data_IF_441959144832
#
_entry.id   IF_441959144832
#
_cell.length_a   1.000
_cell.length_b   1.000
_cell.length_c   1.000
_cell.angle_alpha   90.00
_cell.angle_beta   90.00
_cell.angle_gamma   90.00
#
_symmetry.space_group_name_H-M   'P 1'
#
loop_
_entity.id
_entity.type
_entity.pdbx_description
1 polymer ?
#
# COMPACT_ATOMS: atom_id res chain seq x y z
N UNK A 1 -7.58 -21.84 17.79
CA UNK A 1 -6.95 -20.46 17.89
C UNK A 1 -6.86 -20.61 16.24
N UNK A 2 -7.35 -19.56 15.60
CA UNK A 2 -6.79 -18.94 13.75
C UNK A 2 -5.71 -19.22 14.20
N UNK A 3 -4.93 -19.97 12.99
CA UNK A 3 -3.70 -18.81 12.80
C UNK A 3 -3.69 -17.34 11.93
N UNK A 4 -3.01 -16.39 12.63
CA UNK A 4 -2.60 -15.30 12.08
C UNK A 4 -2.60 -15.23 10.79
N UNK A 5 -1.85 -15.63 10.65
CA UNK A 5 -1.64 -15.71 8.94
C UNK A 5 -2.95 -16.13 7.97
N UNK A 6 -3.88 -17.10 8.33
CA UNK A 6 -5.37 -17.40 7.45
C UNK A 6 -5.83 -16.37 7.91
N UNK A 7 -5.91 -15.58 9.43
CA UNK A 7 -6.87 -14.14 9.49
C UNK A 7 -6.03 -13.07 8.54
N UNK A 8 -4.74 -13.17 8.58
CA UNK A 8 -4.30 -12.09 7.66
C UNK A 8 -4.75 -12.29 6.20
N UNK A 9 -4.57 -13.37 5.94
CA UNK A 9 -5.22 -13.63 4.53
C UNK A 9 -6.21 -13.69 3.88
N UNK A 10 -7.05 -14.27 4.62
CA UNK A 10 -8.56 -13.95 4.72
C UNK A 10 -9.01 -12.44 4.26
N UNK A 11 -8.24 -11.53 5.40
CA UNK A 11 -8.33 -9.89 5.20
C UNK A 11 -8.01 -9.63 4.00
N UNK A 12 -7.31 -10.30 3.63
CA UNK A 12 -6.62 -9.33 2.28
C UNK A 12 -7.62 -9.67 1.07
N UNK A 13 -7.73 -10.91 1.50
CA UNK A 13 -9.05 -11.37 0.34
C UNK A 13 -10.46 -10.76 0.17
N UNK A 14 -10.46 -10.20 1.42
CA UNK A 14 -12.45 -9.90 2.11
C UNK A 14 -11.75 -7.95 1.16
N UNK A 15 -10.77 -7.59 1.57
CA UNK A 15 -10.22 -5.96 1.07
C UNK A 15 -10.22 -6.19 -0.73
N UNK A 16 -9.41 -6.97 -1.11
CA UNK A 16 -9.52 -7.29 -2.50
C UNK A 16 -10.86 -7.44 -3.39
N UNK A 17 -11.63 -8.12 -2.14
CA UNK A 17 -12.91 -8.31 -2.69
C UNK A 17 -14.01 -7.34 -2.86
N UNK A 18 -13.75 -6.46 -1.44
CA UNK A 18 -14.61 -5.23 -1.56
C UNK A 18 -13.91 -4.03 -2.76
N UNK A 19 -12.59 -3.66 -2.82
CA UNK A 19 -12.25 -3.25 -4.13
C UNK A 19 -12.52 -3.33 -5.42
N UNK A 20 -13.03 -5.06 -6.21
CA UNK A 20 -13.53 -5.19 -6.84
C UNK A 20 -14.94 -4.83 -7.11
N UNK A 21 -15.65 -5.19 -5.74
CA UNK A 21 -17.21 -4.33 -5.96
C UNK A 21 -17.33 -3.05 -6.27
N UNK A 22 -16.32 -2.71 -5.55
CA UNK A 22 -16.46 -0.88 -5.67
C UNK A 22 -16.33 0.09 -7.07
N UNK A 23 -15.05 -1.06 -7.59
CA UNK A 23 -14.48 -0.88 -8.88
C UNK A 23 -15.86 -1.58 -10.22
N UNK A 24 -16.42 -2.70 -9.84
CA UNK A 24 -17.77 -3.00 -10.23
C UNK A 24 -19.29 -1.72 -10.61
N UNK A 25 -19.08 -1.33 -9.11
CA UNK A 25 -20.49 -0.46 -8.48
C UNK A 25 -20.30 0.62 -9.69
N UNK A 26 -18.72 1.46 -9.37
CA UNK A 26 -18.38 2.92 -9.30
C UNK A 26 -17.70 2.84 -11.43
N UNK A 27 -18.28 1.97 -12.04
CA UNK A 27 -17.48 1.74 -13.07
C UNK A 27 -17.25 3.19 -14.21
N UNK A 28 -17.90 4.15 -13.56
CA UNK A 28 -17.60 5.82 -14.05
C UNK A 28 -16.35 6.70 -12.90
N UNK A 29 -16.47 6.39 -12.57
CA UNK A 29 -14.88 6.45 -11.17
C UNK A 29 -13.78 6.04 -11.71
N UNK A 30 -12.60 6.57 -11.67
CA UNK A 30 -11.29 6.18 -11.42
C UNK A 30 -10.64 5.16 -10.49
N UNK A 31 -10.19 4.14 -11.14
CA UNK A 31 -9.18 2.68 -10.40
C UNK A 31 -9.13 4.05 -8.64
N UNK A 32 -8.34 4.66 -8.55
CA UNK A 32 -7.68 5.66 -7.56
C UNK A 32 -8.88 5.97 -6.29
N UNK A 33 -10.31 6.00 -7.29
CA UNK A 33 -11.02 6.60 -6.30
C UNK A 33 -12.01 5.00 -5.65
N UNK A 34 -11.82 4.40 -6.04
CA UNK A 34 -12.15 2.89 -5.76
C UNK A 34 -11.30 2.43 -4.07
N UNK A 35 -9.89 3.10 -4.40
CA UNK A 35 -8.64 2.55 -3.51
C UNK A 35 -9.48 3.58 -2.35
N UNK A 36 -9.52 4.87 -2.88
CA UNK A 36 -9.95 5.59 -1.62
C UNK A 36 -10.77 5.37 -0.52
N UNK A 37 -11.72 5.03 -1.22
CA UNK A 37 -12.93 4.55 -0.65
C UNK A 37 -13.07 3.60 0.49
N UNK A 38 -11.76 2.22 0.10
CA UNK A 38 -11.58 1.50 0.65
C UNK A 38 -10.99 1.45 1.93
N UNK A 39 -9.93 2.61 1.38
CA UNK A 39 -9.24 3.61 2.55
C UNK A 39 -9.73 3.75 3.83
N UNK A 40 -10.88 4.45 3.25
CA UNK A 40 -11.46 5.39 4.28
C UNK A 40 -12.48 4.52 5.11
N UNK A 41 -13.22 3.05 4.49
CA UNK A 41 -13.92 1.88 5.17
C UNK A 41 -13.04 1.27 6.20
N UNK A 42 -11.63 1.22 5.67
CA UNK A 42 -10.98 0.63 6.67
C UNK A 42 -10.44 1.45 7.65
N UNK A 43 -9.73 2.85 7.49
CA UNK A 43 -10.43 3.69 8.85
C UNK A 43 -11.37 3.98 9.83
N UNK A 44 -12.51 3.69 8.86
CA UNK A 44 -13.91 3.80 9.79
C UNK A 44 -13.64 2.53 10.37
N UNK A 45 -13.28 1.39 10.01
CA UNK A 45 -13.63 0.13 10.66
C UNK A 45 -12.45 -0.12 11.96
N UNK A 46 -11.45 0.29 11.60
CA UNK A 46 -10.41 -0.03 12.59
C UNK A 46 -10.73 0.94 13.71
N UNK A 47 -11.24 2.24 13.35
CA UNK A 47 -11.32 3.03 14.12
C UNK A 47 -12.84 3.00 15.31
N UNK A 48 -13.62 2.47 14.32
CA UNK A 48 -14.86 1.70 15.41
C UNK A 48 -14.40 0.61 16.11
N UNK A 49 -13.71 -0.21 15.46
CA UNK A 49 -13.40 -1.43 16.70
C UNK A 49 -12.55 -1.01 17.84
N UNK A 50 -11.59 -0.33 17.16
CA UNK A 50 -10.41 0.42 18.53
C UNK A 50 -11.13 0.84 19.33
N UNK A 51 -11.95 1.83 19.24
CA UNK A 51 -12.48 2.58 20.15
C UNK A 51 -13.53 1.58 21.08
N UNK A 52 -13.94 0.58 20.52
CA UNK A 52 -15.13 -0.69 20.49
C UNK A 52 -14.08 -0.94 21.95
N UNK A 53 -12.78 -1.60 21.19
CA UNK A 53 -11.98 -2.09 23.18
C UNK A 53 -11.55 -1.24 23.62
N UNK A 54 -11.27 0.05 23.10
CA UNK A 54 -10.92 0.70 24.13
C UNK A 54 -11.63 1.17 25.32
N UNK A 55 -12.92 1.55 24.67
CA UNK A 55 -13.93 2.01 25.73
C UNK A 55 -15.22 1.20 26.64
N UNK A 56 -15.38 -0.15 26.01
CA UNK A 56 -16.24 -1.00 26.24
C UNK A 56 -15.45 -2.41 26.80
N UNK A 57 -14.89 -3.28 26.11
CA UNK A 57 -14.18 -4.47 26.71
C UNK A 57 -12.41 -4.69 26.91
N UNK A 58 -11.78 -3.45 26.66
CA UNK A 58 -10.09 -3.56 27.43
C UNK A 58 -10.02 -3.21 28.53
N UNK A 59 -9.22 -3.53 29.17
CA UNK A 59 -8.72 -3.73 30.26
C UNK A 59 -8.24 -1.88 30.04
N UNK A 60 -8.76 -1.21 31.17
CA UNK A 60 -8.42 0.31 31.48
C UNK A 60 -6.56 0.79 30.94
N UNK A 61 -6.45 0.87 29.70
CA UNK A 61 -4.92 1.47 28.90
C UNK A 61 -3.96 2.01 29.93
N UNK A 62 -4.84 2.51 30.94
CA UNK A 62 -3.55 3.00 32.41
C UNK A 62 -3.14 1.92 33.63
N UNK A 63 -3.99 1.01 33.74
CA UNK A 63 -3.99 0.27 34.92
C UNK A 63 -3.31 -1.23 34.59
N UNK A 64 -3.06 -1.36 33.44
CA UNK A 64 -2.72 -3.09 32.85
C UNK A 64 -2.18 -2.90 31.66
N UNK A 65 -0.84 -2.35 31.80
CA UNK A 65 -0.20 -2.26 31.27
C UNK A 65 0.59 -3.49 30.93
N UNK A 66 0.52 -4.57 29.61
CA UNK A 66 1.44 -5.94 29.59
C UNK A 66 0.31 -6.45 29.47
N UNK A 67 -0.87 -6.69 29.93
CA UNK A 67 -1.70 -8.05 29.73
C UNK A 67 -1.43 -8.49 27.94
N UNK A 68 -1.55 -9.45 28.12
CA UNK A 68 -1.74 -10.52 26.41
C UNK A 68 -3.02 -9.53 25.85
N UNK A 69 -2.29 -9.62 24.33
CA UNK A 69 -3.67 -8.88 23.52
C UNK A 69 -5.01 -9.53 23.50
N UNK A 70 -5.94 -8.59 23.60
CA UNK A 70 -7.41 -9.11 23.60
C UNK A 70 -7.82 -10.17 21.94
N UNK A 71 -8.46 -11.47 21.52
CA UNK A 71 -8.20 -11.75 20.33
C UNK A 71 -9.16 -10.65 19.55
N UNK A 72 -9.84 -9.57 19.58
CA UNK A 72 -10.55 -8.93 19.44
C UNK A 72 -9.23 -7.33 18.67
N UNK A 73 -8.64 -7.31 19.72
CA UNK A 73 -7.12 -6.52 19.25
C UNK A 73 -6.13 -7.47 17.93
N UNK A 74 -6.02 -8.73 17.96
CA UNK A 74 -5.37 -9.70 17.84
C UNK A 74 -6.21 -9.62 15.70
N UNK A 75 -7.64 -9.54 16.13
CA UNK A 75 -8.33 -9.93 14.80
C UNK A 75 -8.07 -7.89 14.07
N UNK A 76 -8.10 -6.80 14.64
CA UNK A 76 -8.27 -5.58 13.69
C UNK A 76 -6.40 -5.29 13.93
N UNK A 77 -5.45 -5.60 14.06
CA UNK A 77 -4.07 -6.12 13.62
C UNK A 77 -4.02 -6.94 12.43
N UNK A 78 -4.83 -7.99 12.33
CA UNK A 78 -5.17 -8.45 11.11
C UNK A 78 -5.67 -7.98 10.01
N UNK A 79 -6.66 -7.68 10.56
CA UNK A 79 -7.79 -6.49 9.16
C UNK A 79 -6.60 -5.83 8.82
N UNK A 80 -6.22 -4.56 9.83
CA UNK A 80 -5.16 -3.55 9.23
C UNK A 80 -3.83 -3.83 8.25
N UNK A 81 -3.17 -4.99 8.73
CA UNK A 81 -2.20 -5.88 8.36
C UNK A 81 -2.38 -6.38 6.89
N UNK A 82 -3.80 -7.00 6.55
CA UNK A 82 -4.41 -7.37 5.32
C UNK A 82 -4.63 -6.21 4.96
N UNK A 83 -5.06 -5.25 4.78
CA UNK A 83 -5.08 -3.57 4.24
C UNK A 83 -4.28 -3.05 3.89
N UNK A 84 -2.54 -2.73 4.53
CA UNK A 84 -1.73 -2.92 4.24
C UNK A 84 -1.22 -3.35 3.27
N UNK A 85 -1.09 -5.00 3.06
CA UNK A 85 -0.72 -5.79 2.31
C UNK A 85 -1.69 -5.33 0.98
N UNK A 86 -2.78 -5.18 0.84
CA UNK A 86 -3.66 -5.10 -0.40
C UNK A 86 -3.08 -3.56 -1.06
N UNK A 87 -3.01 -2.48 0.17
CA UNK A 87 -2.55 -0.92 -0.68
C UNK A 87 -1.02 -1.24 -0.95
N UNK A 88 -0.10 -2.04 -0.34
CA UNK A 88 1.35 -2.19 -1.04
C UNK A 88 1.21 -2.36 -2.59
N UNK A 89 0.51 -3.66 -2.38
CA UNK A 89 0.32 -4.25 -3.87
C UNK A 89 -0.56 -3.36 -4.66
N UNK A 90 -1.71 -2.65 -4.60
CA UNK A 90 -2.08 -1.82 -5.48
C UNK A 90 -0.98 -0.43 -5.71
N UNK A 91 -0.24 -0.16 -5.06
CA UNK A 91 0.58 1.16 -5.32
C UNK A 91 2.07 0.54 -5.85
N UNK A 92 2.11 -0.73 -6.23
CA UNK A 92 3.17 -1.78 -7.07
C UNK A 92 2.29 -1.76 -8.37
N UNK A 93 1.54 -2.30 -8.26
CA UNK A 93 0.50 -2.53 -9.72
C UNK A 93 0.30 -1.43 -10.41
N UNK A 94 -0.28 -0.43 -9.90
CA UNK A 94 -0.90 0.88 -10.13
C UNK A 94 0.88 2.05 -10.89
N UNK A 95 1.73 1.08 -10.08
CA UNK A 95 3.16 1.62 -11.03
C UNK A 95 3.35 3.17 -10.70
N UNK A 96 3.46 3.95 -9.41
CA UNK A 96 3.80 5.03 -9.10
C UNK A 96 5.49 5.40 -9.12
N UNK A 97 6.27 4.55 -9.25
CA UNK A 97 7.85 4.34 -8.91
C UNK A 97 8.22 3.67 -10.20
N UNK A 98 8.19 2.75 -11.21
CA UNK A 98 8.41 2.19 -11.98
C UNK A 98 8.52 2.94 -13.38
N UNK A 99 7.91 4.07 -13.37
CA UNK A 99 7.82 5.18 -14.43
C UNK A 99 8.93 6.03 -14.12
N UNK A 100 9.31 6.35 -12.84
CA UNK A 100 10.68 7.43 -13.01
C UNK A 100 12.02 6.71 -12.75
N UNK A 101 11.85 5.24 -12.82
CA UNK A 101 13.58 4.46 -12.89
C UNK A 101 13.95 4.14 -14.22
N UNK A 102 13.11 3.89 -14.52
CA UNK A 102 12.87 3.90 -16.46
C UNK A 102 13.45 4.96 -16.83
N UNK A 103 12.49 6.04 -17.05
CA UNK A 103 12.12 7.50 -17.35
C UNK A 103 14.02 7.82 -16.92
N UNK A 104 14.57 7.66 -15.30
CA UNK A 104 15.80 8.28 -15.42
C UNK A 104 17.13 7.25 -15.89
N UNK A 105 16.85 6.29 -16.53
CA UNK A 105 17.79 5.20 -17.17
C UNK A 105 17.38 5.94 -18.65
N UNK A 106 16.14 6.35 -19.05
CA UNK A 106 16.14 6.46 -20.72
C UNK A 106 16.57 7.53 -20.93
N UNK A 107 16.56 9.04 -20.19
CA UNK A 107 16.70 10.36 -19.96
C UNK A 107 18.46 10.42 -19.71
N UNK A 108 19.14 9.51 -19.24
CA UNK A 108 20.32 9.31 -18.69
C UNK A 108 21.10 8.71 -20.30
N UNK A 109 20.14 7.78 -20.81
CA UNK A 109 20.11 6.99 -21.90
C UNK A 109 20.66 8.33 -23.15
N UNK A 110 19.35 8.71 -23.22
CA UNK A 110 19.61 9.71 -24.58
C UNK A 110 20.74 10.98 -24.09
N UNK A 111 20.82 11.23 -22.56
CA UNK A 111 22.03 12.61 -22.85
C UNK A 111 23.44 12.09 -23.11
N UNK A 112 23.67 10.81 -22.80
CA UNK A 112 24.49 9.74 -23.11
C UNK A 112 24.93 9.95 -25.14
N UNK A 113 23.62 9.82 -26.00
CA UNK A 113 23.52 9.59 -27.06
C UNK A 113 23.99 11.08 -27.96
N UNK A 114 23.65 11.99 -27.02
CA UNK A 114 24.23 13.66 -27.42
C UNK A 114 25.20 14.69 -27.04
N UNK A 115 25.86 13.36 -25.75
CA UNK A 115 27.31 13.99 -26.08
C UNK A 115 27.95 14.42 -26.97
N UNK A 116 28.61 15.24 -27.68
CA UNK A 116 29.23 15.43 -28.61
C UNK A 116 30.63 15.26 -28.61
N UNK A 117 30.61 13.56 -29.14
CA UNK A 117 31.78 12.99 -29.39
C UNK A 117 32.85 14.53 -30.12
N UNK A 118 34.07 14.63 -29.29
CA UNK A 118 34.79 15.45 -29.07
C UNK A 118 35.96 14.72 -30.31
N UNK A 119 35.74 14.63 -31.39
CA UNK A 119 36.53 14.00 -32.14
C UNK A 119 38.03 15.51 -32.58
N UNK A 120 38.85 15.06 -31.45
CA UNK A 120 40.04 16.18 -31.39
C UNK A 120 40.92 15.40 -32.70
N UNK A 121 40.80 16.58 -33.81
CA UNK A 121 41.62 16.59 -35.49
C UNK A 121 43.04 16.15 -34.68
N UNK A 122 42.94 15.41 -35.52
CA UNK A 122 44.85 15.28 -35.61
C UNK A 122 45.87 16.06 -36.48
N UNK A 123 46.48 17.09 -36.14
CA UNK A 123 46.98 18.00 -36.66
C UNK A 123 48.08 17.53 -37.74
N UNK A 124 47.40 18.04 -39.08
CA UNK A 124 49.04 17.65 -39.97
C UNK A 124 50.04 18.74 -39.94
N UNK A 125 51.39 18.05 -39.56
CA UNK A 125 52.25 18.56 -39.53
C UNK A 125 53.22 18.31 -40.43
N UNK A 126 53.65 19.20 -41.54
CA UNK A 126 54.63 19.40 -42.54
C UNK A 126 55.02 18.07 -43.28
#
# INVERSE_FOLDING_TARGET
MVSIVLEVTCSFVAWLFLYICFCCWNKRCSYEWSCRLVTLLHGVIVTCLSGHVALLDGPWPLTHAGSPNTSLQIHVLSLTLGYFIFDLGWCLYFQTEGKILKKYHSWTSLRNMNAPVKTNGHSTAH
#
